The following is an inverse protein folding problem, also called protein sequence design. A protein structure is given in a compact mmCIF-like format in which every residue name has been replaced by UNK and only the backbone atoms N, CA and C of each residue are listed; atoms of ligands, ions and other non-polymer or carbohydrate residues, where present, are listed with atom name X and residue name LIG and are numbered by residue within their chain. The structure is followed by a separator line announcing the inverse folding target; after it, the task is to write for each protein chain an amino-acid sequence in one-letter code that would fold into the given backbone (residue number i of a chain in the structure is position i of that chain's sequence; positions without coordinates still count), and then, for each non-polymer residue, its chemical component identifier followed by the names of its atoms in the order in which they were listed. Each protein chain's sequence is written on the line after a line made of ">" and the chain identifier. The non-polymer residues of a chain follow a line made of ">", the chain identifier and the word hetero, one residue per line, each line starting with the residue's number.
data_IF_169863419072
#
_entry.id   IF_169863419072
#
_cell.length_a   1.000
_cell.length_b   1.000
_cell.length_c   1.000
_cell.angle_alpha   90.00
_cell.angle_beta   90.00
_cell.angle_gamma   90.00
#
_symmetry.space_group_name_H-M   'P 1'
#
loop_
_entity.id
_entity.type
_entity.pdbx_description
1 polymer ?
#
# COMPACT_ATOMS: atom_id res chain seq x y z
N UNK A 1 -2.75 40.65 9.46
CA UNK A 1 -3.87 39.57 9.81
C UNK A 1 -3.35 38.51 8.93
N UNK A 2 -2.40 37.53 9.56
CA UNK A 2 -1.99 36.48 9.00
C UNK A 2 -2.89 35.69 8.63
N UNK A 3 -2.66 35.15 6.98
CA UNK A 3 -3.19 33.80 6.93
C UNK A 3 -2.30 32.62 7.63
N UNK A 4 -2.70 31.74 9.02
CA UNK A 4 -2.10 30.73 9.28
C UNK A 4 -1.92 29.83 7.54
N UNK A 5 -0.70 29.52 7.77
CA UNK A 5 -0.60 28.23 6.85
C UNK A 5 -1.13 27.04 7.45
N UNK A 6 -2.47 26.78 7.04
CA UNK A 6 -2.74 25.32 7.11
C UNK A 6 -1.89 24.25 6.41
N UNK A 7 -1.08 23.73 7.74
CA UNK A 7 -0.15 22.84 7.67
C UNK A 7 -0.92 21.35 6.68
N UNK A 8 -0.32 21.36 5.74
CA UNK A 8 -0.85 20.31 4.36
C UNK A 8 -0.58 19.32 4.89
N UNK A 9 -1.72 18.79 5.73
CA UNK A 9 -1.82 16.97 6.03
C UNK A 9 -1.63 16.07 5.14
N UNK A 10 -0.79 15.40 5.01
CA UNK A 10 -0.31 14.36 4.08
C UNK A 10 -1.59 13.36 3.71
N UNK A 11 -1.61 13.17 2.50
CA UNK A 11 -3.23 12.67 2.20
C UNK A 11 -3.03 10.93 2.29
N UNK A 12 -2.13 10.53 2.03
CA UNK A 12 -1.90 8.78 2.77
C UNK A 12 -2.05 8.60 4.03
N UNK A 13 -1.17 9.65 5.10
CA UNK A 13 -2.02 8.70 6.02
C UNK A 13 -3.04 9.27 6.72
N UNK A 14 -3.85 10.68 6.22
CA UNK A 14 -5.51 10.80 6.05
C UNK A 14 -5.86 9.14 5.91
N UNK A 15 -5.81 8.57 5.05
CA UNK A 15 -6.55 7.05 4.65
C UNK A 15 -6.41 6.73 5.85
N UNK A 16 -4.92 6.72 5.85
CA UNK A 16 -4.58 5.25 6.80
C UNK A 16 -5.52 5.41 8.23
N UNK A 17 -5.19 7.18 9.18
CA UNK A 17 -6.64 7.27 10.16
C UNK A 17 -7.89 7.07 10.24
N UNK A 18 -8.52 7.48 8.49
CA UNK A 18 -9.67 7.51 8.63
C UNK A 18 -10.26 5.81 8.04
N UNK A 19 -9.45 4.90 7.73
CA UNK A 19 -9.63 3.85 7.79
C UNK A 19 -9.53 3.16 8.95
N UNK A 20 -8.48 3.43 9.59
CA UNK A 20 -8.26 3.10 11.41
C UNK A 20 -9.48 3.14 12.46
N UNK A 21 -9.88 4.22 12.09
CA UNK A 21 -11.37 4.93 12.97
C UNK A 21 -12.28 4.07 12.42
N UNK A 22 -12.68 3.85 11.65
CA UNK A 22 -14.00 3.59 10.88
C UNK A 22 -14.05 1.80 11.13
N UNK A 23 -12.82 1.14 10.58
CA UNK A 23 -13.12 -0.31 10.29
C UNK A 23 -13.41 -1.32 11.17
N UNK A 24 -13.51 -0.71 12.50
CA UNK A 24 -14.21 -1.87 13.96
C UNK A 24 -15.40 -1.04 14.37
N UNK A 25 -15.76 -0.10 13.69
CA UNK A 25 -17.10 0.10 14.29
C UNK A 25 -18.07 -0.66 14.07
N UNK A 26 -18.98 -0.48 14.73
CA UNK A 26 -20.71 -1.59 14.81
C UNK A 26 -21.33 -1.24 13.74
N UNK A 27 -21.26 0.03 12.78
CA UNK A 27 -21.72 0.61 12.04
C UNK A 27 -20.88 -0.23 10.81
N UNK A 28 -19.78 -0.14 10.86
CA UNK A 28 -18.42 -1.24 10.02
C UNK A 28 -18.71 -2.22 9.93
N UNK A 29 -19.36 -3.26 11.08
CA UNK A 29 -19.49 -4.61 11.04
C UNK A 29 -20.96 -4.81 10.64
N UNK A 30 -21.70 -3.83 11.06
CA UNK A 30 -23.66 -4.15 10.50
C UNK A 30 -23.46 -3.89 8.76
N UNK A 31 -23.08 -3.38 8.57
CA UNK A 31 -22.91 -2.84 7.16
C UNK A 31 -21.69 -4.02 6.20
N UNK A 32 -21.18 -4.57 6.74
CA UNK A 32 -19.78 -5.99 6.05
C UNK A 32 -20.98 -6.95 6.04
N UNK A 33 -21.56 -7.39 7.18
CA UNK A 33 -22.47 -8.41 7.00
C UNK A 33 -23.56 -8.39 6.30
N UNK A 34 -24.36 -7.35 6.10
CA UNK A 34 -25.35 -7.46 5.03
C UNK A 34 -24.33 -7.14 3.39
N UNK A 35 -23.04 -6.54 3.71
CA UNK A 35 -22.00 -7.41 1.96
C UNK A 35 -21.80 -8.30 1.90
N UNK A 36 -21.41 -9.11 2.86
CA UNK A 36 -21.39 -10.56 3.00
C UNK A 36 -22.66 -11.63 2.29
N UNK A 37 -23.78 -10.75 2.57
CA UNK A 37 -25.04 -11.87 1.82
C UNK A 37 -25.32 -11.19 0.80
N UNK A 38 -25.16 -9.97 0.16
CA UNK A 38 -25.11 -9.61 -1.53
C UNK A 38 -23.90 -10.39 -2.21
N UNK A 39 -22.57 -10.12 -1.52
CA UNK A 39 -21.64 -10.59 -2.30
C UNK A 39 -20.60 -11.96 -1.64
N UNK A 40 -20.88 -13.06 -2.26
CA UNK A 40 -20.60 -14.17 -1.79
C UNK A 40 -18.99 -14.52 -1.37
N UNK A 41 -17.99 -13.59 -2.30
CA UNK A 41 -16.86 -13.51 -2.04
C UNK A 41 -16.05 -12.78 -1.13
N UNK A 42 -17.25 -11.96 -0.39
CA UNK A 42 -16.69 -11.41 1.16
C UNK A 42 -16.94 -12.58 2.42
N UNK A 43 -17.66 -13.37 2.05
CA UNK A 43 -17.91 -14.56 3.14
C UNK A 43 -16.30 -14.78 3.78
N UNK A 44 -16.57 -15.01 5.09
CA UNK A 44 -15.36 -15.58 6.13
C UNK A 44 -14.10 -14.71 5.72
N UNK A 45 -14.09 -13.61 5.76
CA UNK A 45 -13.52 -12.48 5.77
C UNK A 45 -14.17 -11.32 7.02
N UNK A 46 -13.39 -10.95 7.87
CA UNK A 46 -12.88 -9.68 8.64
C UNK A 46 -12.74 -8.38 7.92
N UNK A 47 -13.88 -7.56 7.60
CA UNK A 47 -13.51 -6.56 6.60
C UNK A 47 -11.93 -5.78 7.03
N UNK A 48 -11.34 -5.46 8.47
CA UNK A 48 -10.87 -4.96 8.57
C UNK A 48 -9.28 -5.90 8.57
N UNK A 49 -9.38 -7.52 7.85
CA UNK A 49 -8.37 -7.93 7.43
C UNK A 49 -8.40 -8.00 6.23
N UNK A 50 -9.52 -7.41 5.06
CA UNK A 50 -9.46 -7.42 3.41
C UNK A 50 -7.94 -6.99 3.28
N UNK A 51 -7.69 -5.65 3.56
CA UNK A 51 -6.52 -4.74 2.90
C UNK A 51 -5.28 -5.75 3.10
N UNK A 52 -4.97 -6.53 3.61
CA UNK A 52 -3.54 -7.38 4.24
C UNK A 52 -3.86 -8.27 3.35
N UNK A 53 -5.06 -9.27 2.71
CA UNK A 53 -4.99 -10.63 2.54
C UNK A 53 -5.40 -10.73 1.28
N UNK A 54 -6.00 -9.33 0.49
CA UNK A 54 -5.62 -9.15 -1.08
C UNK A 54 -4.32 -9.43 -2.04
N UNK A 55 -3.82 -8.83 -1.20
CA UNK A 55 -1.85 -9.79 -2.02
C UNK A 55 -1.60 -10.96 -1.52
N UNK A 56 -2.16 -11.83 -0.53
CA UNK A 56 -2.09 -13.13 -0.34
C UNK A 56 -2.44 -14.29 -1.30
N UNK A 57 -3.72 -13.77 -1.37
CA UNK A 57 -5.02 -14.64 -1.71
C UNK A 57 -4.89 -15.16 -3.16
N UNK A 58 -5.06 -16.09 -3.70
CA UNK A 58 -5.19 -17.08 -5.12
C UNK A 58 -6.19 -15.83 -5.85
N UNK A 59 -5.23 -15.56 -7.28
CA UNK A 59 -5.59 -14.68 -8.00
C UNK A 59 -7.56 -14.63 -8.53
N UNK A 60 -7.70 -15.79 -8.73
CA UNK A 60 -9.25 -15.57 -8.64
C UNK A 60 -10.02 -15.40 -7.74
N UNK A 61 -9.86 -15.71 -6.57
CA UNK A 61 -10.40 -14.75 -4.75
C UNK A 61 -9.96 -13.40 -4.42
N UNK A 62 -9.15 -12.89 -5.39
CA UNK A 62 -8.53 -11.83 -4.94
C UNK A 62 -9.52 -10.81 -5.98
N UNK A 63 -9.39 -11.81 -7.14
CA UNK A 63 -10.26 -10.61 -7.40
C UNK A 63 -11.78 -10.23 -7.38
N UNK A 64 -12.40 -11.68 -7.37
CA UNK A 64 -14.09 -11.55 -6.55
C UNK A 64 -13.75 -11.26 -5.49
N UNK A 65 -12.97 -10.55 -4.85
CA UNK A 65 -13.46 -9.53 -3.30
C UNK A 65 -13.20 -8.20 -3.81
N UNK A 66 -11.78 -7.91 -4.58
CA UNK A 66 -11.63 -6.64 -5.18
C UNK A 66 -12.83 -6.01 -5.93
N UNK A 67 -13.20 -6.84 -7.12
CA UNK A 67 -15.20 -6.91 -7.96
C UNK A 67 -15.93 -6.32 -6.85
N UNK A 68 -16.27 -7.39 -5.97
CA UNK A 68 -17.19 -6.85 -4.69
C UNK A 68 -16.99 -5.60 -4.17
N UNK A 69 -16.02 -5.46 -3.75
CA UNK A 69 -15.63 -3.91 -3.20
C UNK A 69 -15.74 -2.43 -4.30
N UNK A 70 -15.35 -2.71 -5.60
CA UNK A 70 -15.92 -1.94 -6.59
C UNK A 70 -16.73 -1.45 -6.97
N UNK A 71 -17.91 -2.71 -6.87
CA UNK A 71 -19.41 -2.66 -6.84
C UNK A 71 -19.68 -1.75 -5.65
N UNK A 72 -19.56 -2.33 -4.53
CA UNK A 72 -20.10 -1.73 -3.20
C UNK A 72 -19.60 -0.03 -3.38
N UNK A 73 -18.52 0.08 -3.61
CA UNK A 73 -17.84 1.66 -3.09
C UNK A 73 -18.32 2.12 -4.81
N UNK A 74 -19.33 1.45 -5.92
CA UNK A 74 -20.02 2.88 -6.99
C UNK A 74 -21.49 2.79 -6.48
N UNK A 75 -21.92 1.87 -5.49
CA UNK A 75 -23.19 1.96 -4.95
C UNK A 75 -22.98 3.10 -3.70
N UNK A 76 -22.18 3.78 -3.68
CA UNK A 76 -21.96 4.58 -2.86
C UNK A 76 -21.89 4.45 -0.91
N UNK A 77 -21.20 3.59 -0.89
CA UNK A 77 -20.42 2.53 0.31
C UNK A 77 -18.53 3.16 0.14
N UNK A 78 -19.34 4.13 0.89
CA UNK A 78 -17.78 4.77 0.90
C UNK A 78 -16.46 3.92 2.02
N UNK A 79 -16.66 3.18 3.00
CA UNK A 79 -16.12 2.03 3.31
C UNK A 79 -15.35 0.77 2.60
N UNK A 80 -15.92 0.63 1.45
CA UNK A 80 -15.56 -0.21 0.72
C UNK A 80 -14.58 0.44 -0.20
N UNK A 81 -14.63 1.75 -0.57
CA UNK A 81 -13.50 2.95 -1.45
C UNK A 81 -12.24 2.59 -0.43
N UNK A 82 -12.22 3.08 0.74
CA UNK A 82 -11.16 3.05 1.84
C UNK A 82 -10.71 1.42 1.97
N UNK A 83 -11.26 0.60 2.10
CA UNK A 83 -10.95 -0.44 2.05
C UNK A 83 -10.10 -1.01 0.72
N UNK A 84 -10.29 -0.53 -0.58
CA UNK A 84 -10.21 -0.85 -1.41
C UNK A 84 -8.52 0.09 -1.46
N UNK A 85 -8.35 1.33 -0.93
CA UNK A 85 -7.33 2.06 -1.09
C UNK A 85 -6.72 1.71 -0.27
N UNK A 86 -6.64 1.12 1.39
CA UNK A 86 -5.89 0.53 2.13
C UNK A 86 -5.29 -0.60 1.48
N UNK A 87 -6.04 -1.52 0.63
CA UNK A 87 -5.30 -2.54 -0.11
C UNK A 87 -3.95 -1.62 -0.96
N UNK A 88 -4.32 -1.25 -1.75
CA UNK A 88 -3.50 -0.43 -2.38
C UNK A 88 -2.43 0.34 -1.66
N UNK A 89 -2.55 0.69 -0.66
CA UNK A 89 -1.23 2.08 -0.07
C UNK A 89 -0.09 1.46 -0.51
N UNK A 90 0.49 -0.06 -0.56
CA UNK A 90 1.59 -0.23 -1.50
C UNK A 90 2.12 -0.05 -2.78
N UNK A 91 1.04 0.53 -3.73
CA UNK A 91 1.10 0.29 -4.96
C UNK A 91 0.99 1.97 -5.53
N UNK A 92 0.07 2.45 -4.42
CA UNK A 92 0.33 4.22 -4.38
C UNK A 92 1.50 4.74 -4.18
N UNK A 93 2.04 3.98 -3.22
CA UNK A 93 3.54 4.88 -2.78
C UNK A 93 4.70 4.44 -3.89
N UNK A 94 4.49 3.30 -4.62
CA UNK A 94 5.64 3.38 -5.81
C UNK A 94 4.68 4.23 -7.43
N UNK A 95 3.73 4.51 -7.34
CA UNK A 95 3.00 5.05 -7.93
C UNK A 95 3.14 6.44 -8.03
N UNK A 96 3.29 7.23 -7.29
CA UNK A 96 4.27 8.39 -6.53
C UNK A 96 5.10 8.69 -6.94
N UNK A 97 5.90 7.58 -6.56
CA UNK A 97 7.48 7.62 -7.75
C UNK A 97 7.47 7.80 -9.02
N UNK A 98 6.35 7.26 -9.87
CA UNK A 98 6.51 7.35 -11.32
C UNK A 98 6.80 8.44 -11.41
N UNK A 99 7.99 8.14 -13.08
CA UNK A 99 8.85 9.37 -14.14
C UNK A 99 7.43 10.01 -14.62
N UNK A 100 6.22 9.13 -14.65
CA UNK A 100 4.83 10.66 -15.50
C UNK A 100 4.37 11.84 -14.14
N UNK A 101 4.40 10.56 -13.16
CA UNK A 101 3.81 11.62 -11.94
C UNK A 101 4.72 12.64 -10.96
N UNK A 102 5.98 12.16 -11.08
CA UNK A 102 7.19 13.52 -10.56
C UNK A 102 7.56 14.55 -11.79
N UNK A 103 7.19 14.13 -12.92
CA UNK A 103 7.24 15.26 -14.19
C UNK A 103 6.17 16.41 -13.57
N UNK A 104 5.23 16.09 -13.35
CA UNK A 104 4.25 16.57 -13.24
C UNK A 104 4.14 17.78 -11.86
N UNK A 105 4.15 17.11 -10.65
CA UNK A 105 4.09 17.75 -9.43
C UNK A 105 5.46 17.50 -8.62
N UNK A 106 5.67 18.51 -8.47
CA UNK A 106 7.22 19.23 -7.64
C UNK A 106 7.13 18.18 -5.96
N UNK A 107 6.10 19.11 -5.63
CA UNK A 107 5.96 18.16 -3.64
C UNK A 107 5.54 17.12 -4.03
N UNK A 108 5.75 16.64 -2.84
CA UNK A 108 5.54 15.07 -2.58
C UNK A 108 3.80 15.01 -2.08
N UNK A 109 3.44 15.69 -1.19
CA UNK A 109 2.20 16.02 -0.76
C UNK A 109 1.39 15.71 -2.18
N UNK A 110 1.29 16.77 -3.32
CA UNK A 110 0.72 16.57 -4.33
C UNK A 110 0.60 15.57 -5.23
N UNK A 111 1.96 14.98 -4.97
CA UNK A 111 2.23 13.68 -6.41
C UNK A 111 1.02 12.55 -5.15
N UNK A 112 0.65 12.69 -3.79
CA UNK A 112 0.17 11.80 -3.03
C UNK A 112 -1.28 11.43 -3.37
N UNK A 113 -2.03 13.36 -3.22
CA UNK A 113 -2.83 13.74 -3.37
C UNK A 113 -3.45 13.43 -4.92
N UNK A 114 -2.65 13.33 -5.96
CA UNK A 114 -3.11 13.12 -7.17
C UNK A 114 -3.11 11.65 -7.10
N UNK A 115 -2.03 11.02 -6.81
CA UNK A 115 -2.31 9.33 -7.15
C UNK A 115 -3.63 8.75 -6.46
N UNK A 116 -3.99 9.28 -5.41
CA UNK A 116 -5.30 8.96 -4.48
C UNK A 116 -6.68 9.41 -5.32
N UNK A 117 -6.33 10.59 -6.22
CA UNK A 117 -7.68 10.84 -6.37
C UNK A 117 -7.62 10.17 -7.97
N UNK A 118 -6.57 9.64 -8.64
CA UNK A 118 -6.56 8.52 -9.36
C UNK A 118 -7.03 7.19 -9.28
N UNK A 119 -6.90 6.88 -7.80
CA UNK A 119 -7.18 5.51 -7.23
C UNK A 119 -8.84 5.60 -6.81
N UNK A 120 -9.27 6.78 -6.69
CA UNK A 120 -10.75 7.19 -6.84
C UNK A 120 -11.46 7.12 -7.98
N UNK A 121 -11.00 7.43 -8.69
CA UNK A 121 -11.23 7.79 -10.38
C UNK A 121 -10.99 6.03 -10.80
N UNK A 122 -10.13 5.51 -10.67
CA UNK A 122 -9.69 4.25 -11.23
C UNK A 122 -11.44 2.95 -10.34
N UNK A 123 -11.54 3.09 -9.15
CA UNK A 123 -12.62 2.80 -8.74
C UNK A 123 -13.69 2.92 -9.35
N UNK A 124 -14.24 4.57 -9.49
CA UNK A 124 -15.68 4.83 -10.04
C UNK A 124 -15.82 4.58 -11.38
N UNK A 125 -14.86 4.96 -12.17
CA UNK A 125 -14.59 4.25 -13.72
C UNK A 125 -14.64 2.45 -14.08
N UNK A 126 -14.65 2.03 -12.69
CA UNK A 126 -13.58 0.78 -13.28
C UNK A 126 -15.39 -0.15 -14.41
N UNK A 127 -15.37 -0.70 -15.21
CA UNK A 127 -16.47 -1.42 -15.70
C UNK A 127 -16.26 -3.02 -15.18
N UNK A 128 -17.82 -3.08 -14.59
CA UNK A 128 -18.03 -4.01 -13.66
C UNK A 128 -18.34 -5.39 -14.51
N UNK A 129 -18.11 -5.49 -15.88
CA UNK A 129 -18.50 -6.48 -16.49
C UNK A 129 -17.50 -6.85 -16.66
N UNK A 130 -15.96 -6.44 -16.31
CA UNK A 130 -14.66 -6.77 -16.25
C UNK A 130 -14.50 -7.75 -14.95
N UNK A 131 -15.16 -9.43 -15.32
CA UNK A 131 -14.70 -10.19 -13.63
C UNK A 131 -14.05 -10.82 -13.76
N UNK A 132 -12.72 -10.82 -14.53
CA UNK A 132 -11.76 -11.91 -13.87
C UNK A 132 -10.95 -10.72 -14.65
N UNK A 133 -9.43 -11.20 -13.97
CA UNK A 133 -8.09 -10.34 -13.39
C UNK A 133 -8.36 -8.75 -13.21
N UNK A 134 -9.38 -8.45 -12.36
CA UNK A 134 -9.46 -7.42 -11.99
C UNK A 134 -8.58 -6.92 -10.81
N UNK A 135 -7.91 -7.12 -10.33
CA UNK A 135 -6.58 -6.65 -9.57
C UNK A 135 -5.76 -6.13 -10.57
N UNK A 136 -5.46 -6.62 -11.74
CA UNK A 136 -4.48 -6.21 -12.74
C UNK A 136 -5.05 -4.74 -13.14
N UNK A 137 -6.02 -5.16 -14.21
CA UNK A 137 -6.96 -4.39 -14.70
C UNK A 137 -6.93 -2.62 -13.98
N UNK A 138 -8.06 -3.09 -12.51
CA UNK A 138 -7.60 -2.00 -11.63
C UNK A 138 -6.24 -0.88 -11.09
N UNK A 139 -5.43 -1.84 -11.25
CA UNK A 139 -3.85 -1.24 -11.26
C UNK A 139 -3.32 -0.60 -11.99
N UNK A 140 -3.65 -1.08 -13.55
CA UNK A 140 -3.78 -0.44 -15.04
C UNK A 140 -4.53 0.61 -14.87
N UNK A 141 -5.69 0.80 -14.28
CA UNK A 141 -6.51 2.18 -14.53
C UNK A 141 -5.91 3.19 -13.80
N UNK A 142 -5.19 2.30 -12.50
CA UNK A 142 -5.08 3.54 -11.46
C UNK A 142 -3.38 3.98 -12.14
N UNK A 143 -2.75 3.43 -12.88
CA UNK A 143 -1.54 4.00 -13.93
C UNK A 143 -1.82 4.78 -14.92
N UNK A 144 -3.12 4.41 -15.59
CA UNK A 144 -4.05 5.72 -16.34
C UNK A 144 -4.18 6.80 -15.81
N UNK A 145 -4.88 6.88 -14.86
CA UNK A 145 -5.13 8.20 -14.26
C UNK A 145 -4.26 8.87 -13.69
N UNK A 146 -3.36 8.40 -12.99
CA UNK A 146 -2.41 8.99 -12.24
C UNK A 146 -0.95 9.64 -13.32
N UNK A 147 -0.87 8.41 -14.56
CA UNK A 147 -0.07 8.77 -15.23
C UNK A 147 -0.44 8.75 -16.60
N UNK A 148 -1.60 9.47 -17.12
CA UNK A 148 -2.03 9.22 -18.39
C UNK A 148 -0.53 9.56 -19.06
N UNK A 149 -0.74 9.11 -20.39
CA UNK A 149 0.13 9.14 -21.56
C UNK A 149 -0.61 10.26 -22.06
N UNK A 150 0.36 11.43 -21.31
CA UNK A 150 0.69 12.97 -22.26
C UNK A 150 1.43 12.30 -23.37
N UNK A 151 1.25 13.19 -24.99
CA UNK A 151 1.47 13.50 -25.52
C UNK A 151 2.52 14.45 -25.48
N UNK A 152 3.75 14.44 -24.52
CA UNK A 152 5.37 14.33 -24.52
C UNK A 152 5.49 14.27 -25.82
N UNK A 153 5.94 14.73 -26.86
CA UNK A 153 6.45 14.71 -28.22
C UNK A 153 7.22 13.63 -27.63
N UNK A 154 7.67 12.06 -27.89
CA UNK A 154 8.77 11.81 -27.82
C UNK A 154 9.70 12.24 -28.72
N UNK A 155 10.18 13.46 -28.67
CA UNK A 155 11.50 13.55 -30.21
C UNK A 155 11.41 12.05 -30.76
N UNK A 156 11.14 12.20 -32.22
CA UNK A 156 11.69 10.99 -33.10
C UNK A 156 12.70 10.40 -33.08
N UNK A 157 13.65 11.04 -32.23
CA UNK A 157 15.50 9.93 -32.25
C UNK A 157 15.96 10.69 -30.89
N UNK A 158 15.75 9.20 -30.07
CA UNK A 158 16.44 8.97 -28.96
C UNK A 158 16.37 7.35 -28.80
N UNK A 159 17.20 7.29 -29.58
CA UNK A 159 18.77 6.44 -29.16
C UNK A 159 18.34 5.29 -28.47
N UNK A 160 18.76 4.01 -28.94
CA UNK A 160 19.03 2.61 -28.01
C UNK A 160 20.46 2.84 -27.10
N UNK A 161 20.46 3.42 -26.04
CA UNK A 161 21.51 3.11 -25.32
C UNK A 161 22.45 2.09 -25.19
N UNK A 162 23.77 2.19 -25.64
CA UNK A 162 24.52 1.20 -25.68
C UNK A 162 25.16 0.94 -24.34
N UNK A 163 25.22 -0.77 -23.94
CA UNK A 163 25.28 -0.74 -22.57
C UNK A 163 26.31 0.26 -21.84
N UNK A 164 27.18 0.60 -22.56
CA UNK A 164 28.09 1.49 -21.46
C UNK A 164 27.78 2.65 -21.02
N UNK A 165 26.87 3.11 -21.68
CA UNK A 165 26.28 4.62 -21.09
C UNK A 165 25.03 4.26 -20.11
N UNK A 166 24.67 2.72 -19.96
CA UNK A 166 23.86 2.41 -18.66
C UNK A 166 24.92 2.34 -17.43
N UNK A 167 25.66 1.65 -17.68
CA UNK A 167 26.12 1.58 -16.84
C UNK A 167 26.82 2.19 -16.00
N UNK A 168 27.51 3.80 -16.95
CA UNK A 168 27.90 4.96 -16.65
C UNK A 168 26.72 5.44 -15.64
N UNK A 169 25.52 5.91 -16.03
CA UNK A 169 24.15 6.30 -15.41
C UNK A 169 24.17 5.51 -13.87
N UNK A 170 23.96 4.47 -14.16
CA UNK A 170 23.80 3.56 -12.43
C UNK A 170 24.93 4.00 -11.79
N UNK A 171 26.30 4.04 -12.31
CA UNK A 171 27.09 4.42 -10.92
C UNK A 171 27.56 5.81 -10.92
N UNK A 172 26.96 7.37 -11.51
CA UNK A 172 26.02 8.29 -11.33
C UNK A 172 25.31 8.14 -10.12
N UNK A 173 23.91 7.07 -10.55
CA UNK A 173 22.84 7.37 -9.72
C UNK A 173 23.27 6.56 -7.93
N UNK A 174 24.02 6.08 -7.77
CA UNK A 174 24.83 5.10 -6.73
C UNK A 174 25.62 6.44 -5.78
N UNK A 175 26.95 7.30 -6.75
CA UNK A 175 27.15 8.56 -6.28
C UNK A 175 26.72 9.62 -5.62
N UNK A 176 25.30 9.87 -5.90
CA UNK A 176 24.45 11.25 -6.08
C UNK A 176 23.23 10.78 -4.91
N UNK A 177 23.91 9.80 -3.81
CA UNK A 177 22.41 9.23 -3.11
C UNK A 177 23.23 10.40 -1.58
N UNK A 178 23.13 11.54 -1.64
CA UNK A 178 23.15 12.71 -0.30
C UNK A 178 21.73 12.83 -0.21
N UNK A 179 21.12 12.32 0.87
CA UNK A 179 20.05 12.84 1.30
C UNK A 179 18.45 11.77 1.70
N UNK A 180 18.62 10.94 1.23
CA UNK A 180 17.53 9.75 1.88
C UNK A 180 17.52 8.66 1.53
N UNK A 181 17.58 8.04 2.83
CA UNK A 181 17.52 6.45 2.93
C UNK A 181 16.55 5.62 1.91
N UNK A 182 17.18 4.29 1.27
CA UNK A 182 16.41 3.72 0.31
C UNK A 182 15.52 2.74 1.44
N UNK A 183 14.66 2.73 0.40
CA UNK A 183 13.48 2.02 0.95
C UNK A 183 13.51 0.88 1.85
N UNK A 184 14.83 -0.16 1.90
CA UNK A 184 15.36 -1.39 2.73
C UNK A 184 15.94 -0.65 3.72
N UNK A 185 16.62 -0.07 3.81
CA UNK A 185 17.63 1.09 4.89
C UNK A 185 16.15 1.67 5.39
N UNK A 186 15.44 2.61 5.46
CA UNK A 186 14.32 2.32 6.30
C UNK A 186 13.31 1.35 6.87
N UNK A 187 13.49 0.22 6.36
CA UNK A 187 12.68 -0.80 6.91
C UNK A 187 13.71 -1.22 7.78
N UNK A 188 14.83 -1.44 7.63
CA UNK A 188 16.35 -1.77 8.65
C UNK A 188 16.28 -0.67 9.78
N UNK A 189 16.22 0.45 9.24
CA UNK A 189 16.05 1.36 10.42
C UNK A 189 14.87 0.94 11.83
N UNK A 190 13.67 1.06 11.18
CA UNK A 190 12.59 0.88 11.90
C UNK A 190 12.78 -0.50 12.63
N UNK A 191 13.17 -1.13 12.05
CA UNK A 191 13.00 -2.83 13.08
C UNK A 191 14.37 -2.78 13.78
N UNK A 192 15.69 -1.76 13.68
CA UNK A 192 16.83 -1.80 15.04
C UNK A 192 15.80 -0.82 15.56
N UNK A 193 15.31 -0.05 15.51
CA UNK A 193 14.71 1.19 16.84
C UNK A 193 13.28 0.07 17.13
N UNK A 194 12.77 -0.64 16.64
CA UNK A 194 11.90 -1.31 17.53
C UNK A 194 12.47 -2.56 18.40
N UNK A 195 13.61 -3.03 17.92
CA UNK A 195 14.63 -3.90 18.76
C UNK A 195 15.03 -3.00 20.10
N UNK A 196 15.50 -2.09 19.63
CA UNK A 196 16.55 -0.96 21.12
C UNK A 196 15.59 -0.69 21.92
N UNK A 197 14.09 -0.65 21.35
CA UNK A 197 12.73 0.26 22.73
C UNK A 197 11.77 -1.77 23.36
N UNK A 198 12.59 -2.71 22.59
CA UNK A 198 11.96 -4.05 23.44
C UNK A 198 10.83 -4.65 22.72
N UNK A 199 10.39 -3.55 21.29
CA UNK A 199 8.62 -3.85 20.89
C UNK A 199 8.46 -4.65 20.35
N UNK A 200 9.84 -5.46 19.60
CA UNK A 200 9.93 -6.70 19.11
C UNK A 200 10.89 -7.43 19.25
N UNK A 201 11.16 -8.62 19.55
CA UNK A 201 12.34 -9.92 20.01
C UNK A 201 12.87 -10.11 18.60
N UNK A 202 14.10 -10.31 18.78
CA UNK A 202 14.84 -11.17 17.81
C UNK A 202 14.66 -12.10 16.79
N UNK A 203 13.31 -12.75 17.17
CA UNK A 203 13.12 -13.83 16.89
C UNK A 203 11.92 -13.08 15.81
N UNK A 204 11.02 -12.27 16.15
CA UNK A 204 9.99 -11.22 15.24
C UNK A 204 10.51 -10.66 14.43
N UNK A 205 11.31 -10.11 14.71
CA UNK A 205 12.25 -8.85 13.75
C UNK A 205 12.92 -10.08 12.55
N UNK A 206 13.24 -11.19 13.02
CA UNK A 206 13.65 -12.26 11.68
C UNK A 206 12.66 -12.78 11.37
N UNK A 207 11.37 -12.78 11.44
CA UNK A 207 10.68 -12.80 10.64
C UNK A 207 10.01 -12.42 10.24
N UNK A 208 9.24 -11.26 10.84
CA UNK A 208 9.42 -10.19 9.65
C UNK A 208 10.49 -9.99 8.16
N UNK A 209 11.86 -10.28 8.69
CA UNK A 209 12.89 -9.60 7.67
C UNK A 209 12.41 -10.48 6.39
N UNK A 210 12.44 -12.01 7.00
CA UNK A 210 12.61 -13.46 6.09
C UNK A 210 11.14 -13.19 5.62
N UNK A 211 9.99 -12.88 6.03
CA UNK A 211 8.41 -12.76 5.12
C UNK A 211 8.58 -11.88 4.29
N UNK A 212 9.38 -10.91 4.27
CA UNK A 212 9.45 -9.19 3.70
C UNK A 212 10.55 -9.38 2.36
N UNK A 213 11.77 -10.19 2.87
CA UNK A 213 12.67 -9.87 2.05
C UNK A 213 13.11 -11.23 1.13
N UNK A 214 12.58 -12.25 1.88
CA UNK A 214 13.00 -13.73 1.28
C UNK A 214 11.90 -14.18 0.19
N UNK A 215 10.62 -13.66 0.51
CA UNK A 215 9.21 -14.56 -0.12
C UNK A 215 8.35 -13.79 -0.58
N UNK A 216 8.93 -12.95 -1.61
CA UNK A 216 7.81 -12.43 -2.55
C UNK A 216 6.74 -13.27 -3.51
N UNK A 217 6.73 -14.34 -3.35
CA UNK A 217 6.09 -15.19 -4.47
C UNK A 217 5.38 -16.63 -3.42
N UNK A 218 3.69 -16.55 -3.59
CA UNK A 218 3.25 -17.67 -3.08
C UNK A 218 3.54 -18.61 -2.35
N UNK A 219 4.41 -19.69 -3.14
CA UNK A 219 5.13 -20.65 -2.69
C UNK A 219 6.28 -20.68 -1.53
N UNK A 220 6.83 -19.66 -1.66
CA UNK A 220 8.31 -19.19 -0.67
C UNK A 220 7.49 -19.13 0.37
N UNK A 221 6.13 -18.50 0.44
CA UNK A 221 5.82 -18.72 1.75
C UNK A 221 5.68 -19.70 2.84
N UNK A 222 4.69 -20.59 2.03
CA UNK A 222 4.80 -21.92 2.27
C UNK A 222 5.85 -22.79 2.69
N UNK A 223 6.64 -22.43 2.30
CA UNK A 223 8.32 -23.04 2.91
C UNK A 223 8.97 -22.52 3.72
N UNK A 224 8.25 -21.23 4.24
CA UNK A 224 8.56 -20.52 5.43
C UNK A 224 7.92 -21.03 6.48
N UNK A 225 6.23 -21.05 6.34
CA UNK A 225 5.67 -21.74 7.31
C UNK A 225 6.03 -23.15 7.65
N UNK A 226 6.09 -23.86 6.88
CA UNK A 226 7.21 -25.45 7.20
C UNK A 226 8.26 -25.58 7.17
N UNK A 227 9.28 -24.55 7.41
CA UNK A 227 10.54 -24.24 7.99
C UNK A 227 10.31 -23.98 9.83
N UNK A 228 8.86 -23.40 9.72
CA UNK A 228 8.83 -23.03 11.41
C UNK A 228 7.84 -23.71 11.59
N UNK A 229 7.48 -25.32 11.24
CA UNK A 229 6.69 -26.18 11.33
C UNK A 229 5.20 -25.69 11.75
N UNK A 230 4.23 -24.36 11.56
CA UNK A 230 3.42 -23.88 11.75
C UNK A 230 2.57 -23.53 10.26
N UNK A 231 1.15 -23.78 10.41
CA UNK A 231 0.19 -23.43 10.09
C UNK A 231 0.22 -22.12 8.97
N UNK A 232 0.00 -22.21 7.72
CA UNK A 232 0.07 -20.81 6.80
C UNK A 232 -0.58 -20.05 7.68
N UNK A 233 -2.20 -19.97 7.99
CA UNK A 233 -2.95 -19.25 8.61
C UNK A 233 -2.00 -18.44 10.07
N UNK A 234 -1.46 -19.95 10.74
CA UNK A 234 -0.85 -19.16 12.08
C UNK A 234 0.22 -17.88 12.02
N UNK A 235 1.08 -18.90 10.49
CA UNK A 235 2.30 -17.70 10.16
C UNK A 235 1.91 -16.31 9.78
N UNK A 236 0.43 -15.99 8.92
CA UNK A 236 -0.15 -14.52 8.44
C UNK A 236 -0.88 -13.96 10.01
N UNK A 237 -1.34 -14.58 10.61
CA UNK A 237 -1.55 -14.02 12.14
C UNK A 237 -0.58 -13.84 12.86
N UNK A 238 0.70 -14.55 13.36
CA UNK A 238 1.88 -14.33 13.79
C UNK A 238 2.66 -12.88 13.65
N UNK A 239 3.12 -12.86 11.98
CA UNK A 239 3.22 -11.89 11.42
C UNK A 239 2.45 -10.63 11.63
N UNK A 240 0.75 -10.67 11.08
CA UNK A 240 0.18 -9.58 11.73
C UNK A 240 0.46 -9.34 12.84
N UNK A 241 0.12 -9.85 13.89
CA UNK A 241 0.27 -9.14 15.31
C UNK A 241 1.92 -8.23 15.69
N UNK A 242 3.04 -9.29 14.42
CA UNK A 242 4.19 -8.09 15.14
C UNK A 242 4.03 -6.89 14.14
N UNK A 243 3.26 -6.83 12.85
CA UNK A 243 3.31 -5.77 12.52
C UNK A 243 2.18 -4.65 12.89
N UNK A 244 1.40 -5.28 13.87
CA UNK A 244 0.20 -4.28 14.07
C UNK A 244 0.41 -3.79 15.54
N UNK A 245 1.71 -4.32 16.10
CA UNK A 245 2.23 -3.72 17.75
C UNK A 245 3.36 -2.78 16.92
N UNK A 246 4.08 -3.35 16.10
CA UNK A 246 5.27 -2.03 15.20
C UNK A 246 4.37 -1.26 15.13
N UNK A 247 3.51 -1.19 14.18
CA UNK A 247 2.67 0.22 13.73
C UNK A 247 2.11 0.96 14.80
N UNK A 248 1.35 0.37 15.68
CA UNK A 248 1.19 1.02 17.28
C UNK A 248 2.11 1.64 17.99
N UNK A 249 3.28 1.03 17.86
CA UNK A 249 4.40 1.58 18.58
C UNK A 249 5.38 2.84 17.53
N UNK A 250 5.08 2.16 16.76
CA UNK A 250 5.35 3.62 15.76
C UNK A 250 4.42 5.04 15.92
N UNK A 251 2.98 4.85 15.87
CA UNK A 251 2.58 5.59 15.88
C UNK A 251 2.18 6.49 17.41
N UNK A 252 2.70 5.75 18.16
CA UNK A 252 2.68 6.55 19.66
C UNK A 252 3.98 6.71 19.98
N UNK A 253 4.94 6.61 19.41
CA UNK A 253 6.66 7.71 19.20
C UNK A 253 6.28 8.21 18.48
N UNK A 254 5.83 8.83 17.19
CA UNK A 254 5.51 10.45 16.88
C UNK A 254 4.42 10.79 17.13
N UNK A 255 3.70 10.75 18.06
CA UNK A 255 2.65 11.15 18.82
C UNK A 255 3.51 11.86 20.24
N UNK A 256 4.41 10.94 20.53
CA UNK A 256 5.10 11.78 21.49
C UNK A 256 6.33 12.70 21.20
N UNK A 257 6.74 12.48 20.39
CA UNK A 257 7.96 13.63 19.38
C UNK A 257 7.35 14.81 19.46
N UNK A 258 5.87 15.08 18.92
CA UNK A 258 5.38 16.24 18.22
C UNK A 258 4.32 16.53 19.71
N UNK A 259 4.63 15.86 20.94
CA UNK A 259 4.21 16.44 22.18
C UNK A 259 5.02 17.14 22.96
N UNK A 260 6.52 16.44 22.51
CA UNK A 260 7.30 17.49 22.69
C UNK A 260 8.11 18.75 22.47
N UNK A 261 7.59 18.99 21.06
CA UNK A 261 7.74 20.32 20.65
C UNK A 261 6.87 21.75 21.01
N UNK A 262 6.19 21.40 22.18
CA UNK A 262 5.26 22.27 22.20
C UNK A 262 5.39 22.53 23.77
#
# INVERSE_FOLDING_TARGET
>A
MSLNATTTRNALPQIHEEWAARRYSDGARHHFDQWTAQYPALRGYELAEIPFRVSTLPRGEADAVLHSLISLSQDGFSLAGLCILEAFSPRIVRLVDHTGVQGQFTDLNDRYAHVIVAAWEAISTYNLALTQKVVANFAMNMLKYAAPYSDRKIAKHETCTSGDDLQQHIHTAIDTKSGTPTAPAQVDAILTWAQENQILNSEGIHLIRSYYLTHTTHVERLDLASLLGISRDALYQRVHRLLSRLQSAVAAHIKQDNNQDL
#
